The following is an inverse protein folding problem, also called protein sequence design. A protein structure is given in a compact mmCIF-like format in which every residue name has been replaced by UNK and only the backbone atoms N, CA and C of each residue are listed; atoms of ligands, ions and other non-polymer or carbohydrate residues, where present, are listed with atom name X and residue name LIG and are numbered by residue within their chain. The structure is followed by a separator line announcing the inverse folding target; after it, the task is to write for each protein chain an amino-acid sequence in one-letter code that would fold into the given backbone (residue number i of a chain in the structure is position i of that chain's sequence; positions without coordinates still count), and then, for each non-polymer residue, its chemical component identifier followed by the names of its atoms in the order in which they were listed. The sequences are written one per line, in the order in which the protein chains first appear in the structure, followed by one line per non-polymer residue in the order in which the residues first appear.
data_IF_682802795918
#
_entry.id   IF_682802795918
#
_cell.length_a   1.000
_cell.length_b   1.000
_cell.length_c   1.000
_cell.angle_alpha   90.00
_cell.angle_beta   90.00
_cell.angle_gamma   90.00
#
_symmetry.space_group_name_H-M   'P 1'
#
loop_
_entity.id
_entity.type
_entity.pdbx_description
1 polymer ?
#
# COMPACT_ATOMS: atom_id res chain seq x y z
N UNK A 1 -21.87 16.30 51.24
CA UNK A 1 -21.42 16.54 50.03
C UNK A 1 -21.60 14.78 49.51
N UNK A 2 -22.19 14.36 47.89
CA UNK A 2 -23.23 13.35 48.09
C UNK A 2 -22.31 12.79 46.78
N UNK A 3 -21.57 11.47 47.73
CA UNK A 3 -20.58 10.16 47.26
C UNK A 3 -21.30 10.19 45.76
N UNK A 4 -22.63 9.54 45.94
CA UNK A 4 -23.24 9.22 44.35
C UNK A 4 -23.14 9.96 43.23
N UNK A 5 -23.01 11.29 43.57
CA UNK A 5 -22.90 12.29 42.36
C UNK A 5 -21.60 12.22 41.66
N UNK A 6 -20.61 11.80 42.74
CA UNK A 6 -19.22 11.59 41.90
C UNK A 6 -19.14 10.54 41.01
N UNK A 7 -19.66 9.09 41.20
CA UNK A 7 -19.38 8.35 40.92
C UNK A 7 -20.41 7.96 39.27
N UNK A 8 -21.63 8.75 39.33
CA UNK A 8 -22.48 9.38 38.26
C UNK A 8 -21.49 9.91 37.34
N UNK A 9 -20.74 11.34 37.61
CA UNK A 9 -20.21 11.77 36.93
C UNK A 9 -18.79 11.04 36.23
N UNK A 10 -17.85 10.48 37.06
CA UNK A 10 -17.00 9.45 36.54
C UNK A 10 -17.41 8.84 35.17
N UNK A 11 -18.47 8.15 35.65
CA UNK A 11 -19.30 6.66 34.27
C UNK A 11 -19.76 8.06 32.79
N UNK A 12 -20.00 9.20 33.04
CA UNK A 12 -20.12 9.92 31.92
C UNK A 12 -18.95 10.07 31.23
N UNK A 13 -17.93 10.21 31.98
CA UNK A 13 -16.60 10.89 31.74
C UNK A 13 -15.87 9.77 30.67
N UNK A 14 -15.93 8.41 31.49
CA UNK A 14 -15.03 7.25 30.94
C UNK A 14 -15.97 6.95 29.46
N UNK A 15 -17.04 7.04 29.18
CA UNK A 15 -18.38 6.73 27.92
C UNK A 15 -17.56 7.66 26.99
N UNK A 16 -17.24 9.16 27.19
CA UNK A 16 -16.77 9.92 26.23
C UNK A 16 -15.43 9.69 25.37
N UNK A 17 -14.07 8.95 26.64
CA UNK A 17 -13.04 8.58 26.54
C UNK A 17 -13.29 7.45 25.87
N UNK A 18 -14.01 6.04 26.00
CA UNK A 18 -13.99 5.07 24.72
C UNK A 18 -14.27 5.71 23.43
N UNK A 19 -15.22 6.48 23.45
CA UNK A 19 -15.62 7.41 22.12
C UNK A 19 -14.41 7.62 21.32
N UNK A 20 -13.56 8.43 22.06
CA UNK A 20 -12.30 9.33 21.29
C UNK A 20 -11.23 8.37 21.11
N UNK A 21 -11.52 6.96 21.78
CA UNK A 21 -10.19 6.02 21.31
C UNK A 21 -10.56 5.11 20.23
N UNK A 22 -10.93 5.29 19.13
CA UNK A 22 -10.90 4.28 18.51
C UNK A 22 -12.21 4.67 17.30
N UNK A 23 -12.21 6.45 16.43
CA UNK A 23 -12.41 6.56 15.44
C UNK A 23 -12.68 5.39 13.75
N UNK A 24 -11.20 4.87 14.28
CA UNK A 24 -11.06 4.03 12.52
C UNK A 24 -12.09 2.53 13.00
N UNK A 25 -12.06 2.44 14.53
CA UNK A 25 -12.92 0.89 15.02
C UNK A 25 -14.51 1.22 14.71
N UNK A 26 -14.99 2.42 15.16
CA UNK A 26 -16.18 2.85 14.64
C UNK A 26 -16.64 2.98 13.47
N UNK A 27 -15.59 3.71 12.52
CA UNK A 27 -16.15 3.63 11.05
C UNK A 27 -15.94 2.28 10.22
N UNK A 28 -15.02 1.19 10.77
CA UNK A 28 -15.04 0.30 9.88
C UNK A 28 -16.06 -1.03 11.06
N UNK A 29 -16.69 -0.54 12.03
CA UNK A 29 -17.98 -1.34 12.48
C UNK A 29 -19.12 -0.34 11.63
N UNK A 30 -19.03 0.98 11.38
CA UNK A 30 -20.06 0.90 10.40
C UNK A 30 -20.35 0.46 8.84
N UNK A 31 -19.05 -0.03 8.10
CA UNK A 31 -19.04 -0.44 7.20
C UNK A 31 -19.14 -1.88 7.11
N UNK A 32 -18.92 -2.68 8.04
CA UNK A 32 -19.35 -4.26 8.49
C UNK A 32 -20.95 -4.14 9.25
N UNK A 33 -21.51 -2.95 9.19
CA UNK A 33 -23.00 -3.24 9.71
C UNK A 33 -23.94 -2.76 8.70
N UNK A 34 -23.12 -2.35 7.28
CA UNK A 34 -24.08 -2.78 5.96
C UNK A 34 -24.08 -4.15 5.32
N UNK A 35 -22.96 -4.76 6.13
CA UNK A 35 -22.53 -5.87 5.85
C UNK A 35 -23.32 -7.41 6.00
N UNK A 36 -24.08 -7.00 7.05
CA UNK A 36 -24.89 -8.10 8.23
C UNK A 36 -26.17 -8.91 7.64
N UNK A 37 -25.75 -9.24 6.42
CA UNK A 37 -26.46 -10.33 5.26
C UNK A 37 -25.49 -11.63 4.32
N UNK A 38 -24.07 -11.39 5.41
CA UNK A 38 -23.58 -12.41 4.74
C UNK A 38 -22.33 -13.15 5.89
N UNK A 39 -23.00 -13.84 6.19
CA UNK A 39 -22.79 -14.92 7.22
C UNK A 39 -21.67 -15.42 7.44
N UNK A 40 -20.84 -15.50 8.84
CA UNK A 40 -19.31 -16.14 8.98
C UNK A 40 -19.76 -17.30 9.03
N UNK A 41 -19.01 -18.42 7.95
CA UNK A 41 -18.64 -19.28 8.03
C UNK A 41 -18.57 -20.21 6.31
N UNK A 42 -17.88 -20.09 5.73
CA UNK A 42 -17.45 -21.13 4.70
C UNK A 42 -15.74 -20.65 4.00
N UNK A 43 -14.83 -21.68 4.32
CA UNK A 43 -13.81 -21.58 3.70
C UNK A 43 -13.42 -21.24 2.40
N UNK A 44 -12.27 -20.81 1.77
CA UNK A 44 -11.82 -20.39 0.60
C UNK A 44 -12.16 -21.26 -0.80
N UNK A 45 -12.93 -21.52 -1.22
CA UNK A 45 -13.63 -22.19 -2.60
C UNK A 45 -14.18 -21.80 -3.84
N UNK A 46 -15.10 -20.96 -3.23
CA UNK A 46 -16.52 -20.53 -4.21
C UNK A 46 -16.15 -19.16 -4.69
N UNK A 47 -14.73 -18.61 -5.43
CA UNK A 47 -14.71 -17.51 -6.42
C UNK A 47 -14.90 -18.04 -7.76
N UNK A 48 -15.51 -19.01 -7.85
CA UNK A 48 -15.39 -19.56 -9.29
C UNK A 48 -17.11 -19.40 -10.22
N UNK A 49 -18.08 -18.83 -9.38
CA UNK A 49 -19.06 -19.26 -10.39
C UNK A 49 -20.09 -17.80 -10.35
N UNK A 50 -19.64 -16.71 -9.63
CA UNK A 50 -20.48 -15.98 -9.69
C UNK A 50 -20.36 -14.40 -10.90
N UNK A 51 -19.17 -15.05 -11.93
CA UNK A 51 -19.04 -14.43 -13.08
C UNK A 51 -19.61 -14.64 -14.43
N UNK A 52 -20.21 -15.35 -14.27
CA UNK A 52 -21.19 -16.19 -15.75
C UNK A 52 -22.12 -15.61 -15.95
N UNK A 53 -22.24 -14.09 -16.50
CA UNK A 53 -22.94 -13.89 -17.19
C UNK A 53 -22.80 -12.21 -17.92
N UNK A 54 -21.70 -12.02 -18.72
CA UNK A 54 -21.63 -10.79 -19.62
C UNK A 54 -20.35 -10.38 -20.32
N UNK A 55 -19.95 -11.95 -21.05
CA UNK A 55 -18.96 -11.70 -22.47
C UNK A 55 -19.62 -10.95 -23.20
N UNK A 56 -19.67 -9.56 -23.20
CA UNK A 56 -19.84 -9.10 -25.00
C UNK A 56 -18.32 -9.42 -25.37
N UNK A 57 -18.30 -10.04 -26.76
CA UNK A 57 -16.71 -10.20 -27.59
C UNK A 57 -16.14 -9.14 -27.53
N UNK A 58 -15.93 -7.84 -27.00
CA UNK A 58 -15.35 -6.72 -27.64
C UNK A 58 -13.54 -7.19 -27.56
N UNK A 59 -12.94 -6.69 -28.63
CA UNK A 59 -11.63 -6.45 -29.09
C UNK A 59 -11.12 -6.60 -27.50
N UNK A 60 -9.63 -7.18 -27.11
CA UNK A 60 -9.22 -6.99 -25.88
C UNK A 60 -8.97 -5.15 -26.20
N UNK A 61 -9.34 -4.73 -24.92
CA UNK A 61 -8.95 -3.61 -24.57
C UNK A 61 -7.43 -3.17 -23.81
N UNK A 62 -7.12 -2.53 -25.22
CA UNK A 62 -5.74 -2.82 -24.77
C UNK A 62 -5.28 -2.35 -23.70
N UNK A 63 -5.51 -1.22 -23.49
CA UNK A 63 -5.79 -0.40 -22.32
C UNK A 63 -5.63 -1.11 -21.17
N UNK A 64 -6.68 -1.89 -21.03
CA UNK A 64 -7.31 -2.68 -19.88
C UNK A 64 -5.88 -3.63 -19.88
N UNK A 65 -5.38 -4.55 -20.88
CA UNK A 65 -4.20 -5.95 -21.37
C UNK A 65 -3.14 -4.90 -20.47
N UNK A 66 -2.91 -3.87 -20.73
CA UNK A 66 -1.44 -2.78 -20.90
C UNK A 66 -1.38 -2.81 -19.02
N UNK A 67 -2.51 -2.17 -18.40
CA UNK A 67 -2.93 -1.66 -17.29
C UNK A 67 -2.80 -3.03 -16.43
N UNK A 68 -3.14 -4.29 -17.06
CA UNK A 68 -2.72 -5.46 -15.98
C UNK A 68 -1.26 -6.25 -16.13
N UNK A 69 -0.57 -5.52 -17.32
CA UNK A 69 0.51 -6.02 -17.66
C UNK A 69 1.50 -5.80 -16.71
N UNK A 70 1.37 -4.39 -16.77
CA UNK A 70 1.98 -3.33 -15.39
C UNK A 70 2.27 -3.68 -14.30
N UNK A 71 1.19 -3.79 -13.72
CA UNK A 71 1.03 -4.63 -12.46
C UNK A 71 1.26 -6.04 -11.88
N UNK A 72 1.37 -6.68 -13.35
CA UNK A 72 1.82 -7.93 -12.94
C UNK A 72 3.33 -8.01 -12.99
N UNK A 73 3.52 -6.84 -13.96
CA UNK A 73 5.61 -6.76 -13.52
C UNK A 73 5.91 -6.30 -11.90
N UNK A 74 5.49 -5.32 -11.60
CA UNK A 74 5.46 -5.24 -10.00
C UNK A 74 5.04 -6.32 -9.21
N UNK A 75 4.35 -7.01 -9.28
CA UNK A 75 3.68 -8.09 -8.68
C UNK A 75 4.96 -9.55 -9.04
N UNK A 76 5.69 -9.15 -10.15
CA UNK A 76 6.70 -10.45 -9.88
C UNK A 76 8.02 -9.41 -9.12
N UNK A 77 8.51 -8.42 -9.39
CA UNK A 77 9.36 -7.82 -8.47
C UNK A 77 9.14 -8.05 -7.07
N UNK A 78 8.05 -7.52 -6.62
CA UNK A 78 8.26 -7.85 -5.08
C UNK A 78 7.93 -9.34 -4.65
N UNK A 79 7.26 -10.29 -5.42
CA UNK A 79 7.09 -11.78 -4.89
C UNK A 79 8.68 -12.41 -5.00
N UNK A 80 9.77 -11.55 -5.97
CA UNK A 80 11.11 -12.56 -6.17
C UNK A 80 11.99 -12.12 -5.30
N UNK A 81 11.55 -10.75 -4.63
CA UNK A 81 12.17 -9.55 -3.52
C UNK A 81 12.04 -10.71 -2.13
N UNK A 82 11.15 -10.98 -1.54
CA UNK A 82 10.45 -11.93 -0.50
C UNK A 82 11.01 -13.16 -1.04
N UNK A 83 10.74 -13.59 -1.81
CA UNK A 83 11.29 -15.23 -2.32
C UNK A 83 12.83 -15.57 -1.98
N UNK A 84 13.46 -14.19 -2.82
CA UNK A 84 14.73 -14.63 -2.40
C UNK A 84 15.55 -13.88 -1.47
N UNK A 85 14.65 -13.00 -0.38
CA UNK A 85 14.90 -13.50 1.09
C UNK A 85 14.97 -14.92 2.33
N UNK A 86 13.56 -15.15 1.64
CA UNK A 86 13.30 -16.62 2.55
C UNK A 86 14.09 -17.84 2.16
N UNK A 87 14.54 -18.14 0.90
CA UNK A 87 15.38 -19.12 0.51
C UNK A 87 16.98 -18.66 -0.03
N UNK A 88 17.18 -17.74 0.08
CA UNK A 88 18.77 -17.20 -0.05
C UNK A 88 19.70 -16.89 0.47
N UNK A 89 19.17 -15.65 1.38
CA UNK A 89 19.62 -14.88 2.54
C UNK A 89 18.31 -15.19 3.72
N UNK A 90 18.17 -16.24 4.32
CA UNK A 90 17.37 -16.84 5.15
C UNK A 90 17.73 -16.52 6.84
N UNK A 91 18.86 -16.13 6.87
CA UNK A 91 19.47 -15.65 7.88
C UNK A 91 19.07 -14.26 8.59
N UNK A 92 18.56 -13.46 6.90
CA UNK A 92 18.37 -12.06 7.10
C UNK A 92 16.85 -11.74 7.90
N UNK A 93 16.32 -12.40 7.68
CA UNK A 93 14.98 -12.11 8.36
C UNK A 93 15.03 -13.02 9.63
N UNK A 94 14.75 -12.39 10.87
CA UNK A 94 14.27 -12.78 12.06
C UNK A 94 13.43 -14.10 12.15
N UNK A 95 13.53 -14.87 13.25
CA UNK A 95 12.61 -15.78 13.25
C UNK A 95 11.09 -15.29 13.36
N UNK A 96 11.01 -14.70 14.14
CA UNK A 96 9.68 -13.80 14.37
C UNK A 96 8.64 -13.41 13.25
N UNK A 97 9.52 -12.98 12.29
CA UNK A 97 9.14 -12.11 11.61
C UNK A 97 8.80 -12.91 10.17
N UNK A 98 10.04 -14.15 10.04
CA UNK A 98 9.15 -14.83 8.92
C UNK A 98 8.17 -15.39 8.35
N UNK A 99 7.76 -15.66 9.17
CA UNK A 99 5.99 -15.90 8.86
C UNK A 99 5.11 -15.06 8.21
N UNK A 100 5.45 -13.72 9.01
CA UNK A 100 5.01 -12.70 8.10
C UNK A 100 5.44 -12.33 6.61
N UNK A 101 6.77 -12.12 6.26
CA UNK A 101 7.14 -12.61 5.25
C UNK A 101 6.97 -13.34 4.00
N UNK A 102 6.83 -14.95 4.93
CA UNK A 102 6.06 -15.99 3.88
C UNK A 102 5.31 -15.69 3.21
N UNK A 103 4.12 -14.52 4.73
CA UNK A 103 2.50 -14.40 3.93
C UNK A 103 2.24 -12.90 2.87
N UNK A 104 3.45 -12.41 2.93
CA UNK A 104 3.56 -11.31 2.04
C UNK A 104 3.61 -11.89 0.37
N UNK A 105 4.94 -12.98 0.50
CA UNK A 105 5.55 -13.42 -0.70
C UNK A 105 4.59 -14.45 -1.45
N UNK A 106 3.41 -15.18 -0.25
CA UNK A 106 2.36 -16.24 -0.94
C UNK A 106 1.48 -14.96 -1.46
N UNK A 107 0.89 -14.19 -0.89
CA UNK A 107 -0.25 -13.16 -1.43
C UNK A 107 0.58 -12.58 -2.93
N UNK A 108 1.76 -12.11 -2.78
CA UNK A 108 2.32 -11.73 -4.20
C UNK A 108 2.67 -12.85 -5.52
N UNK A 109 2.16 -14.00 -5.01
CA UNK A 109 2.32 -15.50 -5.78
C UNK A 109 0.83 -15.48 -5.90
N UNK A 110 -0.13 -15.20 -5.22
CA UNK A 110 -1.77 -15.09 -5.55
C UNK A 110 -2.02 -13.95 -6.49
N UNK A 111 -1.30 -13.01 -6.05
CA UNK A 111 -1.17 -11.63 -7.29
C UNK A 111 -0.69 -12.22 -8.34
N UNK A 112 -0.34 -12.86 -8.72
CA UNK A 112 0.60 -12.98 -10.11
C UNK A 112 -0.28 -13.80 -10.64
N UNK A 113 -1.07 -14.71 -10.51
CA UNK A 113 -1.95 -16.10 -10.50
C UNK A 113 -3.20 -14.98 -11.12
N UNK A 114 -3.73 -14.49 -10.15
CA UNK A 114 -5.36 -13.46 -10.47
C UNK A 114 -5.02 -12.68 -11.53
N UNK A 115 -3.90 -12.00 -11.54
CA UNK A 115 -3.18 -11.32 -12.94
C UNK A 115 -3.20 -11.72 -14.40
N UNK A 116 -2.52 -12.90 -14.16
CA UNK A 116 -1.91 -13.87 -15.21
C UNK A 116 -3.35 -14.42 -16.26
N UNK A 117 -4.11 -14.84 -15.36
CA UNK A 117 -5.42 -15.39 -15.51
C UNK A 117 -6.35 -14.25 -16.23
N UNK A 118 -6.13 -13.07 -15.42
CA UNK A 118 -7.54 -11.97 -16.24
C UNK A 118 -7.01 -11.50 -17.72
N UNK A 119 -5.30 -11.46 -17.61
CA UNK A 119 -4.57 -10.56 -18.86
C UNK A 119 -5.31 -11.89 -20.08
N UNK A 120 -5.46 -13.00 -20.04
CA UNK A 120 -5.61 -14.39 -20.50
C UNK A 120 -7.24 -14.39 -20.55
N UNK A 121 -8.26 -13.76 -19.83
CA UNK A 121 -9.41 -13.92 -20.18
C UNK A 121 -9.62 -13.05 -21.29
N UNK A 122 -9.01 -11.73 -21.10
CA UNK A 122 -9.39 -10.76 -21.42
C UNK A 122 -8.91 -11.24 -23.59
N UNK A 123 -8.22 -12.17 -23.83
CA UNK A 123 -7.92 -12.79 -24.71
C UNK A 123 -6.31 -11.72 -25.08
N UNK A 124 -5.54 -11.22 -24.31
CA UNK A 124 -4.42 -10.72 -24.34
C UNK A 124 -3.06 -11.90 -23.91
N UNK A 125 -2.21 -11.04 -24.22
CA UNK A 125 -0.66 -12.16 -23.74
C UNK A 125 -0.50 -11.69 -22.03
N UNK A 126 -0.32 -12.14 -21.24
CA UNK A 126 0.29 -12.32 -20.18
C UNK A 126 1.82 -11.94 -20.28
N UNK A 127 2.22 -10.70 -19.47
CA UNK A 127 3.31 -10.54 -19.72
C UNK A 127 4.30 -11.61 -18.90
N UNK A 128 5.79 -12.27 -20.03
CA UNK A 128 6.70 -12.92 -19.15
C UNK A 128 7.05 -13.02 -18.15
N UNK A 129 7.06 -14.25 -17.36
CA UNK A 129 7.90 -14.50 -15.80
C UNK A 129 9.02 -13.38 -16.18
N UNK A 130 9.05 -12.64 -14.87
CA UNK A 130 10.44 -11.82 -14.76
C UNK A 130 11.14 -12.67 -13.48
N UNK A 131 12.14 -13.57 -13.57
CA UNK A 131 12.66 -14.23 -13.03
C UNK A 131 13.74 -13.32 -11.69
N UNK A 132 14.31 -13.65 -10.82
CA UNK A 132 14.88 -12.71 -9.85
C UNK A 132 16.45 -12.26 -10.32
N UNK A 133 16.60 -12.87 -11.11
CA UNK A 133 18.02 -12.89 -12.12
C UNK A 133 17.48 -11.41 -13.18
N UNK A 134 16.31 -11.08 -13.66
CA UNK A 134 15.73 -9.63 -14.18
C UNK A 134 15.69 -8.12 -13.34
N UNK A 135 15.61 -8.39 -12.02
CA UNK A 135 16.10 -7.47 -11.25
C UNK A 135 17.45 -7.07 -10.22
N UNK A 136 17.23 -6.30 -9.85
CA UNK A 136 18.78 -5.61 -8.88
C UNK A 136 18.78 -4.59 -7.80
N UNK A 137 18.38 -5.27 -6.67
CA UNK A 137 17.36 -4.73 -5.41
C UNK A 137 18.78 -4.15 -4.84
N UNK A 138 20.24 -4.29 -5.45
CA UNK A 138 21.38 -3.60 -4.85
C UNK A 138 21.74 -2.34 -5.31
N UNK A 139 21.45 -1.60 -6.38
CA UNK A 139 21.31 -0.71 -7.21
C UNK A 139 20.45 0.76 -6.44
N UNK A 140 19.80 0.10 -5.41
CA UNK A 140 18.80 0.45 -4.19
C UNK A 140 19.66 1.20 -3.31
N UNK A 141 20.08 -0.38 -2.35
CA UNK A 141 21.38 0.15 -1.54
C UNK A 141 21.75 -1.52 -0.87
N UNK A 142 23.58 -1.53 -1.26
CA UNK A 142 23.98 -2.51 -1.42
C UNK A 142 24.24 -3.64 -0.02
N UNK A 143 23.51 -3.17 0.87
CA UNK A 143 23.19 -3.70 2.23
C UNK A 143 21.88 -4.14 2.24
N UNK A 144 20.97 -4.73 1.21
CA UNK A 144 19.21 -5.06 1.07
C UNK A 144 19.28 -6.17 1.67
N UNK A 145 19.86 -7.33 0.71
CA UNK A 145 20.33 -8.49 1.31
C UNK A 145 21.20 -8.75 2.47
N UNK A 146 21.71 -8.18 3.17
CA UNK A 146 22.45 -8.59 4.28
C UNK A 146 22.02 -7.35 5.74
N UNK A 147 21.27 -6.61 5.86
CA UNK A 147 21.03 -5.79 6.58
C UNK A 147 19.31 -5.81 6.66
N UNK A 148 18.54 -6.37 8.00
CA UNK A 148 17.07 -6.51 7.48
C UNK A 148 16.71 -5.06 8.07
N UNK A 149 17.29 -4.14 8.47
CA UNK A 149 16.58 -2.69 8.26
C UNK A 149 16.66 -2.44 7.03
N UNK A 150 17.15 -2.29 6.25
CA UNK A 150 17.66 -2.20 4.95
C UNK A 150 16.78 -2.63 4.09
N UNK A 151 16.61 -3.87 4.29
CA UNK A 151 15.35 -4.84 3.67
C UNK A 151 14.20 -4.66 3.77
N UNK A 152 13.88 -4.24 5.34
CA UNK A 152 12.20 -3.88 5.03
C UNK A 152 11.49 -2.48 5.09
N UNK A 153 12.81 -1.37 4.83
CA UNK A 153 12.54 -0.15 3.89
C UNK A 153 13.08 0.13 2.95
N UNK A 154 13.40 -1.08 1.87
CA UNK A 154 13.04 -0.94 0.26
C UNK A 154 11.44 -2.00 0.52
N UNK A 155 11.30 -2.91 1.30
CA UNK A 155 9.88 -3.46 1.38
C UNK A 155 8.94 -2.75 0.98
N UNK A 156 8.72 -1.70 2.28
CA UNK A 156 7.67 -0.41 2.22
C UNK A 156 7.68 0.49 1.37
N UNK A 157 8.68 0.68 0.50
CA UNK A 157 8.65 1.16 -0.42
C UNK A 157 8.41 0.65 -2.47
N UNK A 158 8.64 -0.72 -1.65
CA UNK A 158 8.04 -1.72 -3.21
C UNK A 158 6.33 -1.72 -2.89
N UNK A 159 6.01 -1.83 -1.54
CA UNK A 159 4.79 -2.08 -1.40
C UNK A 159 4.08 -0.48 -1.55
N UNK A 160 4.65 0.73 -1.48
CA UNK A 160 4.08 1.64 -1.79
C UNK A 160 3.77 1.99 -3.52
N UNK A 161 5.02 1.74 -3.94
CA UNK A 161 4.81 1.77 -5.44
C UNK A 161 3.70 0.70 -5.81
N UNK A 162 3.31 -0.08 -5.32
CA UNK A 162 2.60 -1.47 -6.22
C UNK A 162 1.12 -1.21 -5.49
N UNK A 163 0.89 -0.43 -4.21
CA UNK A 163 -0.51 0.39 -3.97
C UNK A 163 -1.13 1.47 -4.93
N UNK A 164 0.48 2.79 -5.15
CA UNK A 164 0.28 3.61 -5.81
C UNK A 164 0.05 3.21 -7.17
N UNK A 165 0.38 2.07 -8.05
CA UNK A 165 0.10 2.17 -8.94
C UNK A 165 -1.06 1.41 -9.45
N UNK A 166 -1.46 0.18 -8.92
CA UNK A 166 -2.38 -0.02 -8.91
C UNK A 166 -4.03 0.62 -8.55
N UNK A 167 -3.82 2.14 -7.83
CA UNK A 167 -4.83 2.90 -8.06
C UNK A 167 -4.83 3.99 -8.75
N UNK A 168 -3.59 4.07 -9.39
CA UNK A 168 -3.75 4.42 -10.87
C UNK A 168 -4.32 3.97 -11.90
N UNK A 169 -3.98 2.61 -12.19
CA UNK A 169 -4.39 1.64 -12.79
C UNK A 169 -6.46 1.47 -12.61
N UNK A 170 -6.97 1.85 -11.39
CA UNK A 170 -7.96 1.74 -11.10
C UNK A 170 -8.60 3.16 -12.13
N UNK A 171 -8.52 3.86 -12.49
CA UNK A 171 -8.72 5.14 -13.42
C UNK A 171 -9.30 4.40 -14.94
N UNK A 172 -7.52 3.52 -15.32
CA UNK A 172 -8.19 3.09 -16.62
C UNK A 172 -8.61 1.70 -16.42
N UNK A 173 -8.94 0.89 -15.75
CA UNK A 173 -9.85 -0.24 -15.14
C UNK A 173 -11.55 0.31 -14.90
N UNK A 174 -11.59 1.48 -14.87
CA UNK A 174 -13.10 2.04 -14.81
C UNK A 174 -14.35 1.62 -15.57
N UNK A 175 -15.63 1.32 -15.14
CA UNK A 175 -16.48 0.70 -16.51
C UNK A 175 -16.39 -0.78 -16.74
N UNK A 176 -14.87 -1.55 -16.27
CA UNK A 176 -14.40 -2.77 -16.76
C UNK A 176 -14.88 -4.33 -15.23
N UNK A 177 -14.98 -5.02 -15.99
CA UNK A 177 -15.31 -6.38 -15.06
C UNK A 177 -13.91 -6.54 -14.10
N UNK A 178 -12.54 -6.03 -14.41
CA UNK A 178 -11.34 -6.17 -13.38
C UNK A 178 -11.30 -4.97 -12.49
N UNK A 179 -11.97 -4.00 -12.37
CA UNK A 179 -11.80 -2.99 -11.48
C UNK A 179 -12.02 -3.47 -10.33
N UNK A 180 -13.06 -4.51 -9.82
CA UNK A 180 -13.24 -4.98 -8.47
C UNK A 180 -12.42 -5.52 -8.17
N UNK A 181 -11.62 -6.67 -8.78
CA UNK A 181 -9.84 -6.99 -8.64
C UNK A 181 -9.08 -6.63 -8.30
N UNK A 182 -8.98 -5.39 -9.39
CA UNK A 182 -7.82 -4.46 -9.15
C UNK A 182 -8.07 -3.57 -7.60
N UNK A 183 -9.27 -3.02 -7.64
CA UNK A 183 -9.37 -2.65 -6.32
C UNK A 183 -9.17 -3.35 -4.83
N UNK A 184 -9.60 -4.71 -4.51
CA UNK A 184 -9.19 -5.70 -3.51
C UNK A 184 -7.63 -6.23 -3.63
N UNK A 185 -6.86 -6.37 -4.57
CA UNK A 185 -5.38 -6.41 -4.81
C UNK A 185 -4.70 -5.22 -4.19
N UNK A 186 -5.12 -3.91 -4.49
CA UNK A 186 -4.74 -2.64 -3.73
C UNK A 186 -4.86 -2.51 -2.57
N UNK A 187 -6.45 -3.06 -1.69
CA UNK A 187 -6.19 -2.93 -0.09
C UNK A 187 -5.21 -4.01 0.43
N UNK A 188 -4.99 -4.82 -0.73
CA UNK A 188 -3.80 -6.24 0.08
C UNK A 188 -2.99 -5.10 0.18
N UNK A 189 -2.11 -4.39 -1.19
CA UNK A 189 -0.85 -3.92 -0.87
C UNK A 189 -0.67 -3.21 0.38
N UNK A 190 -1.58 -2.51 0.48
CA UNK A 190 -1.86 -1.67 1.41
C UNK A 190 -2.00 -1.76 2.96
N UNK A 191 -2.26 -3.14 3.41
CA UNK A 191 -1.88 -4.22 4.05
C UNK A 191 -0.15 -3.86 4.45
N UNK A 192 0.13 -4.77 3.35
CA UNK A 192 1.54 -5.35 3.11
C UNK A 192 2.32 -3.78 3.43
N UNK A 193 2.09 -2.44 3.27
CA UNK A 193 2.80 -1.81 3.74
C UNK A 193 2.60 -1.44 4.83
N UNK A 194 1.40 -0.84 5.55
CA UNK A 194 0.61 -0.80 6.89
C UNK A 194 1.81 -2.14 7.54
N UNK A 195 1.54 -2.69 7.28
CA UNK A 195 2.30 -4.34 8.24
C UNK A 195 3.98 -4.02 8.13
N UNK A 196 4.62 -3.61 7.24
CA UNK A 196 6.14 -3.43 7.04
C UNK A 196 6.49 -2.12 7.90
N UNK A 197 5.29 -1.06 7.54
CA UNK A 197 5.85 0.17 8.58
C UNK A 197 5.83 0.07 9.79
N UNK A 198 4.89 -0.87 10.04
CA UNK A 198 4.87 -1.75 11.71
C UNK A 198 6.27 -2.10 12.31
N UNK A 199 6.78 -3.38 10.99
CA UNK A 199 8.51 -3.79 11.50
C UNK A 199 9.03 -2.92 11.31
N UNK A 200 9.45 -2.05 10.16
CA UNK A 200 10.25 -0.79 11.07
C UNK A 200 10.65 -0.10 11.85
N UNK A 201 8.67 0.49 12.31
CA UNK A 201 8.87 1.43 13.68
C UNK A 201 9.22 0.57 14.90
N UNK A 202 8.84 -1.06 14.90
CA UNK A 202 9.70 -1.88 16.02
C UNK A 202 11.30 -2.19 15.97
N UNK A 203 11.56 -1.52 14.66
CA UNK A 203 13.59 -1.35 15.34
C UNK A 203 14.10 0.18 15.56
N UNK A 204 12.46 1.21 16.25
CA UNK A 204 13.25 2.00 17.17
C UNK A 204 14.58 2.84 16.65
N UNK A 205 14.72 2.79 15.18
CA UNK A 205 15.68 3.56 14.41
C UNK A 205 15.37 5.10 14.15
N UNK A 206 16.31 6.02 14.28
CA UNK A 206 16.22 7.22 14.29
C UNK A 206 15.22 8.20 14.57
N UNK A 207 14.27 8.42 13.02
CA UNK A 207 13.09 8.93 12.98
C UNK A 207 11.88 8.16 12.67
N UNK A 208 12.75 6.65 12.28
CA UNK A 208 11.71 6.01 11.69
C UNK A 208 10.81 5.29 13.03
N UNK A 209 11.32 5.32 14.30
CA UNK A 209 10.21 5.22 15.39
C UNK A 209 8.84 6.00 15.26
N UNK A 210 8.59 7.10 14.43
CA UNK A 210 7.38 7.90 14.29
C UNK A 210 6.55 7.26 12.80
N UNK A 211 7.23 6.15 12.26
CA UNK A 211 6.63 5.57 11.21
C UNK A 211 5.27 5.00 11.45
N UNK A 212 3.49 5.85 11.01
CA UNK A 212 2.65 5.01 11.01
C UNK A 212 2.15 3.79 10.06
N UNK A 213 1.22 3.07 10.34
CA UNK A 213 1.11 2.21 9.50
C UNK A 213 0.23 2.53 8.02
N UNK A 214 0.43 4.25 7.68
CA UNK A 214 0.13 4.62 6.76
C UNK A 214 1.09 5.51 5.80
N UNK A 215 1.37 5.94 4.51
CA UNK A 215 2.19 7.19 4.64
C UNK A 215 1.61 8.74 5.02
N UNK A 216 2.94 9.14 5.73
CA UNK A 216 2.62 10.13 6.20
C UNK A 216 3.69 10.94 6.37
N UNK A 217 3.68 12.74 6.16
CA UNK A 217 4.60 13.27 7.04
C UNK A 217 4.97 12.85 8.31
N UNK A 218 5.97 12.13 9.11
CA UNK A 218 6.33 11.47 10.18
C UNK A 218 5.94 12.71 11.10
N UNK A 219 5.29 12.99 12.47
CA UNK A 219 5.52 13.84 13.33
C UNK A 219 5.25 13.12 14.77
N UNK A 220 5.14 13.94 15.71
CA UNK A 220 5.76 13.62 16.63
C UNK A 220 4.23 13.13 17.43
N UNK A 221 3.57 12.07 18.00
CA UNK A 221 2.29 12.41 18.52
C UNK A 221 1.97 13.13 19.94
N UNK A 222 3.38 13.17 20.77
CA UNK A 222 2.53 13.67 21.99
C UNK A 222 2.87 15.56 21.99
N UNK A 223 3.18 16.28 20.44
CA UNK A 223 3.34 17.57 21.22
C UNK A 223 2.77 17.92 19.26
N UNK A 224 2.47 17.36 18.34
CA UNK A 224 2.56 17.61 17.04
C UNK A 224 3.35 18.12 16.07
N UNK A 225 4.46 17.97 16.54
CA UNK A 225 5.48 18.39 15.60
C UNK A 225 6.26 17.81 14.74
N UNK A 226 6.07 18.48 13.30
CA UNK A 226 6.51 17.12 11.98
C UNK A 226 8.52 17.13 12.35
N UNK A 227 8.60 15.85 12.04
CA UNK A 227 10.02 15.16 12.17
C UNK A 227 10.81 15.17 10.69
N UNK A 228 11.88 16.24 11.15
CA UNK A 228 12.89 16.25 9.91
C UNK A 228 13.76 15.15 9.25
N UNK A 229 13.89 14.85 8.25
CA UNK A 229 13.78 15.73 6.93
C UNK A 229 11.91 15.61 6.81
N UNK A 230 11.17 16.44 6.67
CA UNK A 230 10.05 16.86 6.16
C UNK A 230 9.76 15.72 4.59
N UNK A 231 9.28 14.82 4.46
CA UNK A 231 9.83 13.82 3.20
C UNK A 231 8.43 12.88 3.67
N UNK A 232 7.41 12.76 2.16
CA UNK A 232 6.68 11.63 1.71
C UNK A 232 7.69 9.93 2.36
N UNK A 233 8.94 10.48 1.60
CA UNK A 233 9.50 9.09 1.48
C UNK A 233 10.10 8.52 2.99
N UNK A 234 9.10 7.45 3.19
CA UNK A 234 9.16 6.34 4.37
C UNK A 234 10.33 5.30 4.54
N UNK A 235 10.60 5.08 3.41
CA UNK A 235 11.59 4.50 3.44
C UNK A 235 13.54 5.10 4.02
N UNK A 236 13.06 6.43 3.93
CA UNK A 236 14.41 7.08 3.84
C UNK A 236 15.78 6.58 3.22
N UNK A 237 15.65 5.81 1.91
CA UNK A 237 16.50 6.04 1.32
C UNK A 237 16.14 6.60 -0.18
N UNK A 238 17.03 7.50 -0.62
CA UNK A 238 17.20 8.51 -1.85
C UNK A 238 17.38 8.37 -2.60
N UNK A 239 17.74 7.03 -3.25
CA UNK A 239 17.41 6.18 -4.24
C UNK A 239 15.53 5.86 -4.38
N UNK A 240 15.13 5.77 -3.50
CA UNK A 240 13.70 5.41 -3.65
C UNK A 240 12.42 6.59 -3.45
N UNK A 241 13.52 8.10 -3.21
CA UNK A 241 12.42 9.44 -3.74
C UNK A 241 11.08 9.13 -4.70
N UNK A 242 11.75 8.68 -6.38
CA UNK A 242 11.03 8.61 -7.62
C UNK A 242 9.70 7.98 -7.16
N UNK A 243 9.46 6.78 -5.87
CA UNK A 243 8.66 6.07 -5.66
C UNK A 243 6.99 7.09 -5.05
N UNK A 244 7.68 8.20 -4.51
CA UNK A 244 6.95 9.39 -3.37
C UNK A 244 6.91 10.64 -4.07
N UNK A 245 7.30 10.22 -5.36
CA UNK A 245 7.12 11.57 -5.78
C UNK A 245 5.80 12.07 -6.64
N UNK A 246 5.28 13.11 -7.65
CA UNK A 246 4.53 13.18 -7.99
C UNK A 246 4.82 12.94 -10.17
N UNK A 247 3.50 12.35 -10.54
CA UNK A 247 3.13 12.80 -11.89
C UNK A 247 3.59 14.02 -12.71
N UNK A 248 4.50 14.10 -13.28
CA UNK A 248 4.89 15.81 -13.93
C UNK A 248 3.11 16.53 -14.43
N UNK A 249 2.99 17.66 -14.07
CA UNK A 249 1.90 18.33 -14.06
C UNK A 249 0.60 17.80 -13.29
N UNK A 250 0.36 17.00 -12.50
CA UNK A 250 -0.51 16.71 -11.39
C UNK A 250 0.13 16.62 -10.17
N UNK A 251 -0.84 17.02 -9.22
CA UNK A 251 -0.79 17.14 -7.57
C UNK A 251 -1.14 15.96 -6.62
N UNK A 252 -0.07 14.80 -6.76
CA UNK A 252 -0.68 13.24 -6.25
C UNK A 252 0.74 13.01 -5.72
N UNK A 253 1.21 14.01 -4.60
CA UNK A 253 2.52 13.72 -4.21
C UNK A 253 1.97 13.53 -2.85
N UNK A 254 2.63 12.30 -1.80
CA UNK A 254 2.00 11.73 -0.89
C UNK A 254 1.76 12.92 0.61
N UNK A 255 2.78 13.79 0.47
CA UNK A 255 2.63 15.16 1.16
C UNK A 255 1.94 16.33 0.46
N UNK A 256 0.94 15.92 -0.25
CA UNK A 256 -0.20 16.91 -0.59
C UNK A 256 -1.23 17.04 0.08
N UNK A 257 -1.77 18.85 0.29
CA UNK A 257 -2.22 19.28 1.24
C UNK A 257 -3.69 19.81 0.41
N UNK A 258 -3.35 20.10 -0.78
CA UNK A 258 -4.54 20.55 -1.59
C UNK A 258 -5.29 19.72 -1.95
N UNK A 259 -6.61 19.31 -2.11
CA UNK A 259 -7.29 18.38 -2.80
C UNK A 259 -8.58 18.74 -3.50
N UNK A 260 -8.78 18.77 -5.31
CA UNK A 260 -9.85 19.53 -5.44
C UNK A 260 -10.07 20.78 -5.69
N UNK A 261 -8.68 21.37 -5.80
CA UNK A 261 -8.40 23.19 -5.53
C UNK A 261 -8.58 23.82 -4.28
N UNK A 262 -8.83 23.02 -3.18
CA UNK A 262 -9.39 23.41 -1.73
C UNK A 262 -7.70 23.03 -0.99
N UNK A 263 -7.34 24.10 -0.24
CA UNK A 263 -6.23 24.04 0.87
C UNK A 263 -6.63 23.38 1.86
N UNK A 264 -6.64 22.40 2.55
CA UNK A 264 -6.72 21.72 3.52
C UNK A 264 -5.97 22.36 4.56
N UNK A 265 -5.12 22.65 4.64
CA UNK A 265 -4.02 23.25 6.11
C UNK A 265 -4.94 24.40 6.23
N UNK A 266 -5.51 24.61 7.60
CA UNK A 266 -6.24 26.28 8.38
C UNK A 266 -7.40 25.81 7.36
N UNK A 267 -8.44 24.76 6.77
CA UNK A 267 -9.55 25.18 6.13
C UNK A 267 -10.66 25.67 7.07
N UNK A 268 -11.18 26.43 6.97
CA UNK A 268 -12.36 26.84 7.64
C UNK A 268 -12.00 27.32 9.07
N UNK A 269 -10.50 28.05 9.18
CA UNK A 269 -9.56 28.56 10.02
C UNK A 269 -9.53 27.51 11.40
N UNK A 270 -9.62 25.67 10.82
CA UNK A 270 -8.83 24.87 11.99
C UNK A 270 -7.73 24.59 12.07
N UNK A 271 -6.80 25.41 12.75
CA UNK A 271 -5.43 25.53 12.98
C UNK A 271 -4.65 24.02 13.52
N UNK A 272 -5.62 22.86 13.68
CA UNK A 272 -5.33 21.51 14.06
C UNK A 272 -4.66 20.75 12.87
N UNK A 273 -5.34 21.37 11.50
CA UNK A 273 -4.87 20.65 10.11
C UNK A 273 -3.87 21.15 9.66
N UNK A 274 -2.62 20.14 10.44
CA UNK A 274 -1.70 20.64 9.81
C UNK A 274 -0.76 19.47 8.36
N UNK A 275 0.11 19.99 7.66
CA UNK A 275 0.58 19.29 6.40
C UNK A 275 0.44 17.59 6.78
N UNK A 276 0.91 17.74 7.88
CA UNK A 276 1.02 15.89 7.95
C UNK A 276 -0.49 15.66 8.24
N UNK A 277 -1.42 15.99 8.81
CA UNK A 277 -2.63 15.93 9.09
C UNK A 277 -3.54 15.99 7.97
N UNK A 278 -3.57 17.13 7.06
CA UNK A 278 -4.35 17.08 5.58
C UNK A 278 -3.48 15.69 4.73
N UNK A 279 -2.31 15.41 4.88
CA UNK A 279 -1.42 14.53 3.97
C UNK A 279 -2.02 13.12 4.16
N UNK A 280 -2.21 12.73 5.63
CA UNK A 280 -2.34 11.52 5.39
C UNK A 280 -4.07 11.30 5.06
N UNK A 281 -5.21 11.94 4.92
CA UNK A 281 -6.28 12.32 4.58
C UNK A 281 -6.56 11.04 3.29
N UNK A 282 -4.96 11.29 2.53
CA UNK A 282 -5.08 10.59 1.01
C UNK A 282 -3.49 9.61 1.41
N UNK A 283 -3.96 8.86 0.01
CA UNK A 283 -2.80 7.94 -0.59
C UNK A 283 -2.67 8.45 -1.84
N UNK A 284 -1.32 8.74 -2.64
CA UNK A 284 -1.62 9.28 -3.70
C UNK A 284 -1.71 8.32 -4.99
N UNK A 285 -2.07 7.92 -5.92
CA UNK A 285 -2.23 7.45 -7.11
C UNK A 285 -0.63 7.97 -8.24
N UNK A 286 0.06 6.41 -8.91
CA UNK A 286 0.79 7.04 -9.82
C UNK A 286 0.60 6.74 -11.37
N UNK A 287 0.21 7.62 -12.48
CA UNK A 287 0.13 7.49 -13.68
C UNK A 287 1.69 6.29 -13.71
N UNK A 288 1.19 5.56 -15.02
CA UNK A 288 1.82 4.61 -15.47
C UNK A 288 3.58 4.58 -16.28
N UNK A 289 3.39 6.32 -17.20
CA UNK A 289 4.94 6.27 -16.73
C UNK A 289 5.21 6.87 -15.67
N UNK A 290 5.17 7.32 -14.87
CA UNK A 290 5.86 7.63 -13.02
C UNK A 290 6.05 5.84 -12.66
N UNK A 291 5.25 5.04 -12.84
CA UNK A 291 5.23 3.39 -12.70
C UNK A 291 5.99 3.43 -12.90
N UNK A 292 6.18 3.40 -14.36
CA UNK A 292 7.46 2.25 -14.80
C UNK A 292 8.71 2.97 -14.65
N UNK A 293 8.40 4.14 -14.62
CA UNK A 293 10.08 5.25 -14.60
C UNK A 293 10.56 4.54 -12.97
N UNK A 294 9.98 4.67 -11.80
CA UNK A 294 9.89 4.06 -10.40
C UNK A 294 10.02 2.49 -10.08
N UNK A 295 9.25 1.66 -10.93
CA UNK A 295 10.12 0.30 -10.84
C UNK A 295 11.38 0.22 -11.70
N UNK A 296 11.25 0.99 -12.37
CA UNK A 296 12.96 0.78 -13.31
C UNK A 296 14.29 0.96 -12.83
N UNK A 297 13.94 1.56 -11.49
CA UNK A 297 15.33 1.50 -10.58
C UNK A 297 15.60 0.09 -9.97
N UNK A 298 14.70 -0.64 -9.87
CA UNK A 298 15.25 -2.09 -9.68
C UNK A 298 15.03 -3.00 -10.54
N UNK A 299 14.79 -2.74 -12.07
CA UNK A 299 14.96 -3.72 -13.25
C UNK A 299 16.52 -3.59 -13.27
N UNK A 300 16.81 -4.47 -14.11
CA UNK A 300 17.96 -4.02 -15.01
C UNK A 300 17.84 -3.64 -16.05
N UNK A 301 19.01 -3.09 -16.81
CA UNK A 301 18.01 -2.10 -17.82
C UNK A 301 17.61 -2.67 -19.51
N UNK A 302 18.02 -4.58 -19.26
CA UNK A 302 17.71 -5.20 -20.37
C UNK A 302 16.28 -5.60 -20.34
N UNK A 303 15.72 -5.14 -19.50
CA UNK A 303 14.50 -5.89 -18.83
C UNK A 303 13.14 -4.48 -18.07
N UNK A 304 14.26 -3.35 -18.81
CA UNK A 304 13.28 -2.55 -18.08
C UNK A 304 11.85 -2.28 -18.83
N UNK A 305 11.07 -1.68 -18.08
CA UNK A 305 9.58 -1.71 -18.32
C UNK A 305 9.68 -0.41 -19.82
N UNK A 306 8.75 -0.58 -20.62
CA UNK A 306 8.72 0.94 -21.40
C UNK A 306 7.43 0.88 -21.20
#
# INVERSE_FOLDING_TARGET
MNVLNILNEIEKVEGELYERLSPRRNALQHFFNIGKKVSLAVLPLTMGTAFQKAYSQTTPNTATVDSLNLVLALAYMQFQFYNNALTTTPTLIPATDKPIITTLRDQEQAHINVLTKAVTDLGGTPRALMPYANFDYTKINVNVTTNYSTFLRTAVAMEDLGERAYKGQLITLMGTAHLATAARIQTVEARHAAQLRIMVNKLQIATLKYLRPWVSIRRNDADGTDILPITGNDSMIAALNPIYDIDTGLVNRETKTIQAGIELIGISGNTSLTAGAASEAFDEYLLTATVKTAANIFIKTAFQLK
#
